data_IF_346113847281
#
_entry.id   IF_346113847281
#
_cell.length_a   1.000
_cell.length_b   1.000
_cell.length_c   1.000
_cell.angle_alpha   90.00
_cell.angle_beta   90.00
_cell.angle_gamma   90.00
#
_symmetry.space_group_name_H-M   'P 1'
#
loop_
_entity.id
_entity.type
_entity.pdbx_description
1 polymer ?
#
# COMPACT_ATOMS: atom_id res chain seq x y z
N UNK A 1 -77.22 -12.96 15.48
CA UNK A 1 -75.92 -11.90 15.13
C UNK A 1 -74.92 -12.51 15.24
N UNK A 2 -74.24 -13.16 13.96
CA UNK A 2 -73.01 -13.83 14.04
C UNK A 2 -72.52 -14.13 12.94
N UNK A 3 -72.45 -13.31 11.87
CA UNK A 3 -71.97 -13.44 10.69
C UNK A 3 -71.61 -11.57 10.18
N UNK A 4 -72.06 -10.83 11.24
CA UNK A 4 -70.74 -9.97 10.99
C UNK A 4 -69.14 -9.39 11.46
N UNK A 5 -69.30 -10.47 12.61
CA UNK A 5 -67.68 -10.44 13.16
C UNK A 5 -67.03 -11.33 12.37
N UNK A 6 -66.89 -11.84 11.16
CA UNK A 6 -65.65 -12.41 10.65
C UNK A 6 -65.33 -11.46 9.39
N UNK A 7 -66.75 -10.76 8.71
CA UNK A 7 -66.21 -9.99 7.95
C UNK A 7 -65.10 -8.68 8.34
N UNK A 8 -66.09 -8.44 9.73
CA UNK A 8 -65.15 -7.37 10.02
C UNK A 8 -63.51 -7.43 11.09
N UNK A 9 -63.43 -8.76 10.61
CA UNK A 9 -62.21 -9.52 11.55
C UNK A 9 -61.02 -9.53 10.00
N UNK A 10 -61.57 -9.80 8.53
CA UNK A 10 -60.80 -9.81 7.64
C UNK A 10 -60.55 -8.22 7.50
N UNK A 11 -61.61 -7.06 7.30
CA UNK A 11 -61.44 -5.92 7.23
C UNK A 11 -59.91 -5.74 8.21
N UNK A 12 -60.07 -5.99 9.08
CA UNK A 12 -58.80 -5.44 10.04
C UNK A 12 -57.79 -5.88 9.62
N UNK A 13 -58.10 -7.34 9.45
CA UNK A 13 -56.34 -7.92 9.16
C UNK A 13 -56.01 -7.65 7.92
N UNK A 14 -56.96 -7.28 6.31
CA UNK A 14 -55.94 -6.62 5.64
C UNK A 14 -54.87 -5.15 5.88
N UNK A 15 -55.80 -4.24 6.95
CA UNK A 15 -55.13 -2.94 7.07
C UNK A 15 -53.95 -3.13 8.11
N UNK A 16 -53.97 -4.03 8.79
CA UNK A 16 -52.43 -4.29 9.50
C UNK A 16 -51.47 -4.84 8.04
N UNK A 17 -51.64 -5.33 7.27
CA UNK A 17 -50.81 -6.32 6.31
C UNK A 17 -50.23 -4.53 5.55
N UNK A 18 -50.89 -3.64 5.11
CA UNK A 18 -50.53 -2.23 4.82
C UNK A 18 -49.94 -1.26 5.50
N UNK A 19 -49.59 -1.49 6.66
CA UNK A 19 -48.47 -0.67 7.74
C UNK A 19 -47.38 -1.39 8.24
N UNK A 20 -46.97 -2.45 7.10
CA UNK A 20 -45.47 -3.03 7.79
C UNK A 20 -44.76 -2.59 6.70
N UNK A 21 -44.45 -1.02 6.95
CA UNK A 21 -43.40 -1.02 6.63
C UNK A 21 -41.61 -1.18 7.44
N UNK A 22 -41.24 -2.54 7.29
CA UNK A 22 -40.10 -2.73 7.64
C UNK A 22 -39.00 -4.23 6.89
N UNK A 23 -38.08 -4.53 7.09
CA UNK A 23 -37.63 -5.98 6.23
C UNK A 23 -38.49 -7.22 7.29
N UNK A 24 -39.20 -7.83 6.27
CA UNK A 24 -39.90 -9.13 6.90
C UNK A 24 -38.55 -10.24 6.76
N UNK A 25 -39.24 -10.92 8.21
CA UNK A 25 -37.93 -12.42 8.22
C UNK A 25 -38.58 -13.49 7.92
N UNK A 26 -37.26 -13.80 6.55
CA UNK A 26 -37.82 -15.22 5.89
C UNK A 26 -38.40 -16.57 6.19
N UNK A 27 -40.00 -16.03 5.99
CA UNK A 27 -40.72 -17.20 6.82
C UNK A 27 -40.84 -18.33 6.08
N UNK A 28 -41.37 -19.56 6.02
CA UNK A 28 -40.98 -20.78 5.66
C UNK A 28 -41.35 -20.64 3.98
N UNK A 29 -42.36 -19.86 3.45
CA UNK A 29 -42.73 -19.06 1.85
C UNK A 29 -41.23 -18.76 1.17
N UNK A 30 -40.12 -18.40 1.76
CA UNK A 30 -39.20 -17.54 1.08
C UNK A 30 -37.67 -18.18 0.96
N UNK A 31 -38.02 -19.87 2.35
CA UNK A 31 -36.90 -20.65 2.52
C UNK A 31 -36.74 -21.04 1.00
N UNK A 32 -38.01 -22.26 0.78
CA UNK A 32 -37.72 -22.92 -0.70
C UNK A 32 -36.91 -22.33 -2.04
N UNK A 33 -37.57 -20.81 -1.81
CA UNK A 33 -36.75 -19.98 -2.94
C UNK A 33 -35.54 -19.38 -2.97
N UNK A 34 -35.18 -19.56 -1.37
CA UNK A 34 -33.66 -18.45 -1.30
C UNK A 34 -32.62 -19.84 -1.33
N UNK A 35 -33.32 -21.20 -1.03
CA UNK A 35 -32.42 -22.40 -0.72
C UNK A 35 -32.28 -23.06 -2.74
N UNK A 36 -33.28 -22.79 -3.62
CA UNK A 36 -33.32 -23.13 -5.12
C UNK A 36 -32.25 -22.06 -5.57
N UNK A 37 -32.69 -20.58 -5.16
CA UNK A 37 -31.54 -19.60 -5.74
C UNK A 37 -29.83 -19.70 -5.53
N UNK A 38 -29.66 -20.37 -4.07
CA UNK A 38 -28.35 -20.56 -3.82
C UNK A 38 -28.05 -21.94 -4.47
N UNK A 39 -28.88 -23.07 -4.34
CA UNK A 39 -28.61 -24.22 -5.03
C UNK A 39 -28.15 -23.94 -6.76
N UNK A 40 -28.63 -23.05 -7.13
CA UNK A 40 -28.88 -22.51 -8.58
C UNK A 40 -27.32 -21.82 -8.64
N UNK A 41 -27.00 -21.00 -7.81
CA UNK A 41 -25.31 -19.97 -7.54
C UNK A 41 -23.87 -21.74 -7.47
N UNK A 42 -24.78 -22.19 -6.75
CA UNK A 42 -23.67 -22.92 -6.08
C UNK A 42 -23.12 -23.78 -7.76
N UNK A 43 -24.29 -24.23 -8.47
CA UNK A 43 -24.05 -25.20 -10.06
C UNK A 43 -23.41 -24.28 -10.61
N UNK A 44 -23.58 -22.83 -10.76
CA UNK A 44 -22.60 -21.52 -11.40
C UNK A 44 -21.54 -21.51 -11.00
N UNK A 45 -21.04 -21.54 -9.89
CA UNK A 45 -19.84 -21.40 -9.24
C UNK A 45 -18.98 -22.89 -9.61
N UNK A 46 -19.60 -23.79 -9.66
CA UNK A 46 -19.33 -24.85 -9.66
C UNK A 46 -18.81 -25.52 -11.13
N UNK A 47 -19.51 -24.82 -11.93
CA UNK A 47 -19.16 -24.82 -13.69
C UNK A 47 -18.40 -23.67 -14.16
N UNK A 48 -18.24 -22.75 -13.41
CA UNK A 48 -16.78 -21.86 -13.29
C UNK A 48 -15.92 -22.38 -13.01
N UNK A 49 -15.50 -23.23 -11.80
CA UNK A 49 -14.48 -22.86 -11.16
C UNK A 49 -13.93 -24.54 -12.11
N UNK A 50 -14.80 -25.43 -12.82
CA UNK A 50 -14.55 -26.56 -13.32
C UNK A 50 -13.72 -26.17 -14.76
N UNK A 51 -14.44 -24.97 -15.10
CA UNK A 51 -14.22 -24.11 -16.58
C UNK A 51 -12.43 -23.65 -16.26
N UNK A 52 -12.71 -23.05 -15.28
CA UNK A 52 -11.04 -22.16 -14.59
C UNK A 52 -9.70 -23.71 -14.72
N UNK A 53 -10.51 -24.96 -14.09
CA UNK A 53 -9.79 -26.12 -13.86
C UNK A 53 -8.99 -26.81 -15.10
N UNK A 54 -10.15 -26.75 -16.07
CA UNK A 54 -9.87 -26.84 -17.83
C UNK A 54 -8.68 -26.20 -18.06
N UNK A 55 -8.72 -24.99 -17.84
CA UNK A 55 -8.03 -23.49 -18.27
C UNK A 55 -6.39 -23.91 -17.80
N UNK A 56 -6.72 -23.99 -16.32
CA UNK A 56 -4.94 -24.03 -15.70
C UNK A 56 -4.34 -25.34 -16.27
N UNK A 57 -5.45 -26.57 -16.59
CA UNK A 57 -4.39 -27.89 -16.85
C UNK A 57 -3.57 -27.49 -18.46
N UNK A 58 -3.97 -26.74 -19.10
CA UNK A 58 -3.72 -26.13 -20.17
C UNK A 58 -2.50 -25.24 -20.09
N UNK A 59 -2.49 -24.29 -19.47
CA UNK A 59 -1.58 -23.16 -18.65
C UNK A 59 -0.83 -22.99 -17.29
N UNK A 60 -0.61 -24.32 -16.64
CA UNK A 60 -0.22 -24.03 -15.23
C UNK A 60 1.33 -23.07 -15.02
N UNK A 61 1.29 -22.61 -14.47
CA UNK A 61 2.31 -21.14 -14.70
C UNK A 61 3.99 -22.11 -13.96
N UNK A 62 4.54 -22.32 -14.91
CA UNK A 62 5.54 -22.54 -14.35
C UNK A 62 6.52 -21.77 -13.52
N UNK A 63 6.26 -22.28 -12.19
CA UNK A 63 6.59 -21.66 -11.22
C UNK A 63 8.53 -21.30 -11.63
N UNK A 64 8.71 -20.48 -11.76
CA UNK A 64 10.15 -20.36 -11.84
C UNK A 64 10.80 -20.63 -10.25
N UNK A 65 11.69 -21.56 -10.20
CA UNK A 65 11.60 -23.05 -9.29
C UNK A 65 12.57 -21.80 -7.81
N UNK A 66 12.87 -20.86 -7.99
CA UNK A 66 13.30 -20.07 -6.84
C UNK A 66 12.89 -19.83 -5.54
N UNK A 67 11.74 -20.33 -5.73
CA UNK A 67 11.02 -20.71 -4.01
C UNK A 67 11.15 -22.33 -4.10
N UNK A 68 11.02 -23.03 -4.53
CA UNK A 68 10.87 -24.45 -4.36
C UNK A 68 12.32 -25.14 -4.78
N UNK A 69 13.20 -24.81 -5.45
CA UNK A 69 14.25 -25.37 -5.87
C UNK A 69 15.62 -24.02 -5.34
N UNK A 70 16.23 -24.50 -4.29
CA UNK A 70 18.03 -24.02 -3.93
C UNK A 70 18.05 -23.33 -4.96
N UNK A 71 18.53 -22.25 -4.98
CA UNK A 71 19.10 -22.03 -6.22
C UNK A 71 20.94 -22.55 -6.28
N UNK A 72 21.32 -22.85 -7.14
CA UNK A 72 22.38 -23.70 -7.68
C UNK A 72 23.58 -23.05 -6.73
N UNK A 73 23.99 -23.87 -6.01
CA UNK A 73 25.57 -23.57 -5.13
C UNK A 73 26.17 -22.81 -5.93
N UNK A 74 26.77 -23.12 -7.40
CA UNK A 74 27.56 -22.31 -8.25
C UNK A 74 27.29 -21.10 -8.77
N UNK A 75 25.59 -20.63 -8.55
CA UNK A 75 25.97 -18.90 -8.61
C UNK A 75 26.23 -18.05 -7.16
N UNK A 76 25.87 -18.74 -6.28
CA UNK A 76 26.44 -18.15 -4.98
C UNK A 76 28.23 -17.67 -4.81
N UNK A 77 28.22 -18.13 -6.27
CA UNK A 77 29.95 -18.25 -5.85
C UNK A 77 31.01 -18.98 -4.54
N UNK A 78 30.16 -19.57 -4.03
CA UNK A 78 30.54 -20.22 -2.75
C UNK A 78 31.67 -21.50 -3.21
N UNK A 79 33.05 -22.07 -2.75
CA UNK A 79 33.00 -23.23 -2.65
C UNK A 79 31.96 -24.55 -2.09
N UNK A 80 32.12 -25.75 -2.43
CA UNK A 80 31.04 -26.94 -2.60
C UNK A 80 31.86 -26.76 -0.73
N UNK A 81 32.75 -26.88 -0.16
CA UNK A 81 33.31 -26.67 1.47
C UNK A 81 32.81 -25.91 2.06
N UNK A 82 32.38 -24.54 1.59
CA UNK A 82 32.50 -23.49 2.03
C UNK A 82 30.64 -23.29 2.58
N UNK A 83 30.13 -23.95 1.31
CA UNK A 83 28.81 -23.88 1.74
C UNK A 83 28.70 -25.56 3.00
N UNK A 84 29.19 -26.61 3.21
CA UNK A 84 29.24 -27.38 3.60
C UNK A 84 29.54 -26.83 5.60
N UNK A 85 30.80 -26.02 5.94
CA UNK A 85 31.18 -25.47 6.65
C UNK A 85 29.57 -24.29 7.18
N UNK A 86 28.81 -23.70 6.36
CA UNK A 86 28.03 -22.85 6.63
C UNK A 86 26.65 -23.46 7.47
N UNK A 87 26.71 -24.65 6.16
CA UNK A 87 26.01 -25.71 7.04
C UNK A 87 25.69 -26.39 8.23
N UNK A 88 26.96 -26.61 8.67
CA UNK A 88 27.42 -27.32 9.83
C UNK A 88 27.14 -26.27 11.43
N UNK A 89 27.68 -25.13 10.59
CA UNK A 89 27.49 -23.62 11.60
C UNK A 89 25.92 -23.17 11.96
N UNK A 90 25.16 -23.82 11.42
CA UNK A 90 23.62 -23.37 11.70
C UNK A 90 23.21 -23.14 12.78
N UNK A 91 23.61 -24.08 13.98
CA UNK A 91 22.73 -24.20 15.32
C UNK A 91 23.71 -23.71 16.15
N UNK A 92 24.85 -22.60 15.80
CA UNK A 92 25.64 -22.38 16.71
C UNK A 92 25.79 -21.03 16.38
N UNK A 93 25.78 -19.97 17.48
CA UNK A 93 26.01 -18.37 17.39
C UNK A 93 27.35 -18.64 17.20
N UNK A 94 28.33 -17.90 16.47
CA UNK A 94 29.68 -17.24 16.80
C UNK A 94 29.63 -16.62 18.11
N UNK A 95 30.15 -17.14 19.18
CA UNK A 95 30.77 -16.02 19.97
C UNK A 95 31.81 -14.64 19.56
N UNK A 96 32.59 -15.27 18.21
CA UNK A 96 33.68 -14.16 18.42
C UNK A 96 33.22 -13.54 16.52
N UNK A 97 32.61 -12.87 16.66
CA UNK A 97 32.48 -12.33 14.91
C UNK A 97 33.58 -11.47 14.87
N UNK A 98 34.36 -12.27 13.57
CA UNK A 98 35.07 -11.65 12.98
C UNK A 98 34.75 -10.31 12.42
N UNK A 99 34.38 -9.05 13.02
CA UNK A 99 34.26 -7.78 12.30
C UNK A 99 34.68 -7.21 10.76
N UNK A 100 34.56 -8.27 10.32
CA UNK A 100 34.28 -8.35 8.74
C UNK A 100 33.24 -7.69 8.09
N UNK A 101 31.99 -7.24 9.13
CA UNK A 101 31.29 -6.20 8.29
C UNK A 101 31.67 -5.17 9.28
N UNK A 102 31.60 -3.34 8.89
CA UNK A 102 32.05 -2.42 9.04
C UNK A 102 31.69 -2.02 10.43
N UNK A 103 31.79 -0.82 10.94
CA UNK A 103 31.86 -0.27 12.30
C UNK A 103 29.95 -0.39 12.64
N UNK A 104 30.01 -1.66 13.17
CA UNK A 104 28.32 -1.57 14.23
C UNK A 104 27.94 -1.21 14.80
N UNK A 105 29.12 0.05 15.38
CA UNK A 105 28.59 1.02 17.28
C UNK A 105 27.73 2.52 16.51
N UNK A 106 27.41 2.35 15.41
CA UNK A 106 26.39 3.80 15.10
C UNK A 106 25.54 3.52 15.99
N UNK A 107 24.75 2.40 16.54
CA UNK A 107 23.44 2.47 17.26
C UNK A 107 23.83 2.20 18.68
N UNK A 108 24.66 2.07 18.96
CA UNK A 108 25.02 1.37 20.30
C UNK A 108 26.12 2.52 20.95
N UNK A 109 26.39 3.83 20.25
CA UNK A 109 27.33 4.87 21.02
C UNK A 109 26.33 5.79 21.53
N UNK A 110 26.88 6.33 22.89
CA UNK A 110 26.22 7.74 23.51
C UNK A 110 26.19 8.99 22.65
N UNK A 111 25.62 9.77 22.75
CA UNK A 111 26.02 10.80 22.25
C UNK A 111 26.96 11.53 22.71
N UNK A 112 27.80 11.30 23.93
CA UNK A 112 29.23 11.76 24.14
C UNK A 112 30.10 10.82 23.35
N UNK A 113 30.36 9.51 23.35
CA UNK A 113 30.85 8.65 22.30
C UNK A 113 30.70 9.49 20.89
N UNK A 114 29.63 8.90 20.24
CA UNK A 114 29.78 9.68 19.12
C UNK A 114 30.30 11.08 18.38
N UNK A 115 30.39 11.99 19.83
CA UNK A 115 31.31 13.20 19.30
C UNK A 115 32.66 13.21 20.10
N UNK A 116 33.06 12.42 20.92
CA UNK A 116 34.30 12.01 20.67
C UNK A 116 35.18 11.08 19.37
N UNK A 117 34.18 10.34 19.03
CA UNK A 117 34.76 9.52 17.93
C UNK A 117 34.57 10.48 16.58
N UNK A 118 33.81 11.11 16.69
CA UNK A 118 33.89 12.07 15.63
C UNK A 118 35.09 13.00 15.31
N UNK A 119 35.48 13.51 16.69
CA UNK A 119 36.97 14.19 16.77
C UNK A 119 37.59 13.59 16.57
N UNK A 120 37.74 12.29 16.74
CA UNK A 120 39.29 10.76 16.60
C UNK A 120 39.03 11.18 15.16
N UNK A 121 37.81 10.77 14.39
CA UNK A 121 37.67 10.87 12.98
C UNK A 121 38.68 12.16 12.34
N UNK A 122 38.47 13.04 12.88
CA UNK A 122 38.64 14.11 12.27
C UNK A 122 40.44 14.35 12.18
N UNK A 123 40.57 14.21 13.43
CA UNK A 123 42.36 13.84 13.47
C UNK A 123 42.89 13.04 13.28
N UNK A 124 42.19 12.49 12.42
CA UNK A 124 42.90 10.86 11.35
C UNK A 124 43.32 9.74 12.56
N UNK A 125 43.13 9.69 13.34
CA UNK A 125 43.61 8.76 14.70
C UNK A 125 42.97 7.43 14.60
N UNK A 126 42.08 7.42 14.09
CA UNK A 126 40.94 6.58 13.93
C UNK A 126 41.87 5.16 13.33
N UNK A 127 42.23 3.83 13.55
CA UNK A 127 43.07 3.05 13.36
C UNK A 127 42.66 2.10 11.70
N UNK A 128 41.57 2.91 11.07
CA UNK A 128 41.78 2.08 9.83
C UNK A 128 42.31 2.27 8.37
N UNK A 129 43.75 2.90 9.06
CA UNK A 129 44.74 3.10 7.66
C UNK A 129 45.32 1.85 7.23
N UNK A 130 43.95 0.49 7.26
CA UNK A 130 44.30 -0.99 5.93
C UNK A 130 43.04 -1.06 4.90
N UNK A 131 42.33 0.27 5.59
CA UNK A 131 41.12 0.52 4.01
C UNK A 131 41.35 1.40 3.45
N UNK A 132 42.64 1.73 2.73
CA UNK A 132 42.66 2.99 2.00
C UNK A 132 42.73 2.48 0.75
N UNK A 133 43.57 1.15 0.44
CA UNK A 133 43.82 0.59 -1.25
C UNK A 133 42.88 0.15 -1.84
N UNK A 134 42.19 -0.64 -0.99
CA UNK A 134 41.03 -1.26 -1.44
C UNK A 134 40.12 -0.11 -1.75
N UNK A 135 39.33 0.64 -1.21
CA UNK A 135 38.70 1.27 -1.18
C UNK A 135 39.17 2.50 -2.82
N UNK A 136 40.16 2.85 -2.53
CA UNK A 136 40.29 3.40 -4.08
C UNK A 136 39.94 2.82 -4.89
N UNK A 137 40.31 1.47 -5.42
CA UNK A 137 39.44 0.85 -6.98
C UNK A 137 38.11 1.11 -6.55
N UNK A 138 37.24 0.26 -5.41
CA UNK A 138 36.35 0.35 -5.60
C UNK A 138 35.05 1.89 -5.67
N UNK A 139 35.74 3.31 -5.36
CA UNK A 139 35.81 4.42 -5.62
C UNK A 139 35.74 4.24 -7.30
N UNK A 140 36.66 4.46 -7.63
CA UNK A 140 36.76 4.30 -9.18
C UNK A 140 35.78 3.71 -9.87
N UNK A 141 35.28 2.28 -9.73
CA UNK A 141 34.17 1.10 -10.43
C UNK A 141 32.83 1.92 -10.34
N UNK A 142 32.56 2.44 -8.69
CA UNK A 142 31.47 2.90 -8.42
C UNK A 142 31.26 4.38 -8.91
N UNK A 143 32.18 5.10 -8.74
CA UNK A 143 32.16 6.48 -9.81
C UNK A 143 31.63 6.38 -11.34
N UNK A 144 31.86 5.04 -11.91
CA UNK A 144 31.64 5.17 -12.89
C UNK A 144 30.34 4.45 -13.12
N UNK A 145 29.86 3.58 -12.11
CA UNK A 145 28.90 3.16 -12.44
C UNK A 145 27.65 4.21 -12.24
N UNK A 146 28.00 5.17 -11.14
CA UNK A 146 27.05 6.46 -10.62
C UNK A 146 27.19 7.33 -11.78
N UNK A 147 28.14 7.71 -12.69
CA UNK A 147 27.84 8.46 -13.73
C UNK A 147 27.19 7.85 -14.75
N UNK A 148 27.08 6.48 -14.86
CA UNK A 148 25.81 5.62 -16.07
C UNK A 148 24.33 6.05 -15.39
N UNK A 149 24.43 5.55 -13.67
CA UNK A 149 22.97 5.79 -13.46
C UNK A 149 22.44 7.31 -13.23
N UNK A 150 23.14 8.11 -13.46
CA UNK A 150 22.85 9.78 -13.53
C UNK A 150 22.37 9.97 -15.13
N UNK A 151 22.99 9.79 -16.17
CA UNK A 151 22.90 9.63 -17.09
C UNK A 151 21.72 9.38 -17.93
N UNK A 152 21.37 8.00 -17.38
CA UNK A 152 20.40 7.94 -17.62
C UNK A 152 19.17 7.64 -16.87
N UNK A 153 19.19 8.60 -15.58
CA UNK A 153 18.28 9.36 -14.78
C UNK A 153 17.72 10.91 -15.68
N UNK A 154 18.79 11.41 -16.03
CA UNK A 154 18.34 12.63 -16.72
C UNK A 154 17.66 12.04 -17.81
N UNK A 155 18.10 11.35 -18.83
CA UNK A 155 17.56 10.78 -19.83
C UNK A 155 16.30 10.21 -20.12
N UNK A 156 16.40 9.40 -19.50
CA UNK A 156 15.08 8.19 -19.31
C UNK A 156 13.94 7.98 -18.08
N UNK A 157 14.76 8.50 -17.15
CA UNK A 157 13.77 8.21 -15.96
C UNK A 157 12.55 9.37 -15.58
N UNK A 158 11.60 8.93 -15.45
CA UNK A 158 10.46 9.97 -15.24
C UNK A 158 10.92 10.71 -13.87
N UNK A 159 10.97 12.16 -13.58
CA UNK A 159 10.80 12.66 -12.30
C UNK A 159 10.33 11.86 -10.94
N UNK A 160 11.17 11.49 -9.85
CA UNK A 160 11.10 11.12 -8.67
C UNK A 160 9.59 11.46 -7.97
N UNK A 161 8.77 10.48 -7.13
CA UNK A 161 8.13 11.38 -6.07
C UNK A 161 8.55 12.11 -5.16
N UNK A 162 9.85 12.61 -5.08
CA UNK A 162 10.18 13.35 -4.04
C UNK A 162 10.78 14.96 -4.79
N UNK A 163 11.03 14.27 -5.54
CA UNK A 163 11.72 15.62 -6.76
C UNK A 163 10.49 16.22 -7.27
N UNK A 164 9.39 15.32 -7.68
CA UNK A 164 7.96 15.88 -7.78
C UNK A 164 7.60 17.12 -6.51
N UNK A 165 7.49 15.98 -5.32
CA UNK A 165 7.17 17.37 -4.47
C UNK A 165 8.04 18.43 -4.06
N UNK A 166 9.30 17.97 -3.62
CA UNK A 166 10.42 18.93 -3.71
C UNK A 166 9.89 20.62 -4.91
N UNK A 167 10.06 20.15 -6.10
CA UNK A 167 9.31 20.97 -7.34
C UNK A 167 8.30 21.87 -6.94
N UNK A 168 7.06 21.10 -6.48
CA UNK A 168 5.74 21.56 -6.23
C UNK A 168 5.94 22.34 -5.03
N UNK A 169 7.14 21.47 -3.85
CA UNK A 169 7.43 22.86 -2.80
C UNK A 169 7.91 24.34 -2.84
N UNK A 170 9.21 24.55 -3.88
CA UNK A 170 9.31 25.15 -4.56
C UNK A 170 8.94 26.12 -5.50
N UNK A 171 7.73 26.09 -5.95
CA UNK A 171 6.58 26.40 -6.94
C UNK A 171 5.54 27.23 -6.22
N UNK A 172 5.30 26.29 -4.68
CA UNK A 172 4.42 26.87 -3.84
C UNK A 172 4.98 27.94 -2.87
N UNK A 173 6.16 27.47 -2.77
CA UNK A 173 6.82 28.74 -1.81
C UNK A 173 7.31 30.26 -3.10
N UNK A 174 7.23 29.80 -4.33
CA UNK A 174 8.01 31.08 -5.24
C UNK A 174 6.10 31.85 -5.47
N UNK A 175 4.61 30.78 -5.46
CA UNK A 175 3.74 31.62 -6.15
C UNK A 175 3.01 31.82 -4.52
N UNK A 176 3.26 31.43 -3.48
CA UNK A 176 2.67 31.72 -1.75
C UNK A 176 3.77 33.32 -1.59
N UNK A 177 4.20 34.30 -2.31
CA UNK A 177 4.61 36.06 -2.50
C UNK A 177 3.08 36.54 -1.87
N UNK A 178 1.82 35.98 -2.26
CA UNK A 178 0.71 36.73 -1.83
C UNK A 178 -0.07 35.64 -0.98
N UNK A 179 0.04 35.53 0.59
CA UNK A 179 -1.20 35.51 1.19
C UNK A 179 -1.32 33.81 1.60
N UNK A 180 -0.94 32.63 1.22
CA UNK A 180 -0.64 31.35 1.54
C UNK A 180 0.29 30.79 2.52
N UNK A 181 0.86 31.63 3.40
CA UNK A 181 1.24 30.80 4.61
C UNK A 181 0.18 30.41 5.49
N UNK A 182 -0.41 29.34 4.86
CA UNK A 182 -1.33 28.84 6.16
C UNK A 182 -0.13 28.00 7.07
N UNK A 183 -0.24 28.90 7.91
CA UNK A 183 0.30 29.00 9.38
C UNK A 183 -0.61 27.99 9.51
N UNK A 184 -0.88 26.71 10.47
CA UNK A 184 -0.99 25.70 10.83
C UNK A 184 -2.77 26.91 11.90
N UNK A 185 -4.16 27.10 11.29
CA UNK A 185 -4.43 28.18 11.69
C UNK A 185 -5.22 28.26 13.32
N UNK A 186 -4.22 28.64 14.03
CA UNK A 186 -4.14 28.88 15.65
C UNK A 186 -5.54 28.20 15.74
N UNK A 187 -5.43 26.77 17.08
CA UNK A 187 -6.54 26.03 17.09
C UNK A 187 -7.25 26.44 18.12
N UNK A 188 -8.05 27.67 17.94
CA UNK A 188 -8.77 28.42 18.45
C UNK A 188 -10.49 28.05 18.43
N UNK A 189 -11.23 27.87 19.30
CA UNK A 189 -12.74 27.06 19.22
C UNK A 189 -13.25 28.32 18.37
N UNK A 190 -13.18 29.39 18.01
CA UNK A 190 -13.51 30.95 17.32
C UNK A 190 -13.75 30.20 15.50
N UNK A 191 -12.37 29.83 15.71
CA UNK A 191 -12.04 29.53 14.02
C UNK A 191 -12.81 28.07 13.62
N UNK A 192 -12.99 26.51 14.30
CA UNK A 192 -13.50 25.67 14.13
C UNK A 192 -15.16 25.80 14.18
N UNK A 193 -15.60 26.79 15.38
CA UNK A 193 -17.02 26.96 15.34
C UNK A 193 -17.81 27.92 14.33
N UNK A 194 -17.07 28.66 14.06
CA UNK A 194 -17.24 29.33 12.88
C UNK A 194 -17.83 28.59 11.40
N UNK A 195 -18.99 29.03 10.95
CA UNK A 195 -19.72 28.46 9.71
C UNK A 195 -18.92 29.87 9.24
N UNK A 196 -17.97 29.62 8.29
CA UNK A 196 -17.71 30.20 7.49
C UNK A 196 -18.70 30.25 6.06
N UNK A 197 -19.30 31.66 5.60
CA UNK A 197 -20.15 31.45 4.96
C UNK A 197 -18.90 31.07 3.52
N UNK A 198 -19.97 30.29 2.88
CA UNK A 198 -18.83 29.87 1.28
C UNK A 198 -19.39 31.08 0.42
N UNK A 199 -18.41 31.12 -0.33
CA UNK A 199 -18.51 31.84 -2.15
C UNK A 199 -19.82 31.24 -2.29
N UNK A 200 -20.89 32.18 -3.08
CA UNK A 200 -22.50 31.07 -3.29
C UNK A 200 -21.50 30.22 -4.92
N UNK A 201 -20.68 31.12 -5.67
CA UNK A 201 -19.99 30.43 -6.74
C UNK A 201 -19.98 28.73 -6.75
N UNK A 202 -18.65 29.01 -5.46
CA UNK A 202 -17.66 27.78 -5.07
C UNK A 202 -18.51 26.52 -4.38
N UNK A 203 -20.13 27.15 -3.98
CA UNK A 203 -21.32 26.06 -3.53
C UNK A 203 -21.88 25.72 -4.59
N UNK A 204 -21.81 26.39 -5.75
CA UNK A 204 -22.85 26.31 -6.84
C UNK A 204 -22.02 24.93 -7.86
N UNK A 205 -21.00 25.43 -8.35
CA UNK A 205 -19.87 24.33 -8.77
C UNK A 205 -19.56 23.30 -7.48
N UNK A 206 -19.60 22.75 -6.44
CA UNK A 206 -19.73 21.71 -5.63
C UNK A 206 -20.60 21.24 -6.02
N UNK A 207 -21.96 22.23 -5.59
CA UNK A 207 -23.19 20.97 -6.51
C UNK A 207 -23.34 20.31 -8.01
N UNK A 208 -23.37 21.02 -8.78
CA UNK A 208 -22.43 21.10 -10.15
C UNK A 208 -22.02 19.94 -9.84
N UNK A 209 -20.87 19.89 -9.46
CA UNK A 209 -19.50 18.81 -9.73
C UNK A 209 -20.59 17.45 -8.52
N UNK A 210 -21.07 17.25 -8.03
CA UNK A 210 -21.50 16.70 -7.22
C UNK A 210 -23.25 15.68 -7.63
N UNK A 211 -23.41 16.23 -8.76
CA UNK A 211 -24.70 15.99 -9.60
C UNK A 211 -24.47 14.89 -10.82
N UNK A 212 -23.28 15.42 -10.84
CA UNK A 212 -22.78 13.91 -12.01
C UNK A 212 -21.86 12.92 -11.63
N UNK A 213 -21.79 12.82 -10.20
CA UNK A 213 -21.25 11.72 -9.38
C UNK A 213 -21.91 10.46 -10.18
N UNK A 214 -23.22 10.37 -9.70
CA UNK A 214 -24.43 9.06 -10.10
C UNK A 214 -24.01 8.92 -11.36
N UNK A 215 -23.83 9.38 -12.65
CA UNK A 215 -22.58 9.10 -14.07
C UNK A 215 -21.58 8.54 -13.83
N UNK A 216 -21.17 8.96 -13.44
CA UNK A 216 -19.07 8.60 -13.00
C UNK A 216 -19.21 6.72 -12.35
N UNK A 217 -20.29 6.84 -11.68
CA UNK A 217 -20.12 5.26 -10.83
C UNK A 217 -21.18 4.42 -11.75
N UNK A 218 -22.34 5.05 -12.53
CA UNK A 218 -23.09 3.89 -13.01
C UNK A 218 -22.48 2.90 -13.90
N UNK A 219 -22.90 1.76 -14.60
CA UNK A 219 -22.09 1.08 -15.25
C UNK A 219 -22.68 1.21 -16.36
N UNK A 220 -21.55 2.14 -17.81
CA UNK A 220 -21.99 1.91 -18.97
C UNK A 220 -21.24 3.01 -19.89
N UNK A 221 -21.56 4.40 -19.23
CA UNK A 221 -21.25 5.73 -20.17
C UNK A 221 -20.16 6.60 -19.74
N UNK A 222 -18.59 6.59 -20.10
CA UNK A 222 -17.42 7.18 -19.51
C UNK A 222 -17.42 8.39 -20.46
N UNK A 223 -17.88 9.45 -20.11
CA UNK A 223 -17.58 11.27 -20.71
C UNK A 223 -16.19 11.65 -20.40
N UNK A 224 -15.36 11.36 -21.62
CA UNK A 224 -14.03 11.96 -21.12
C UNK A 224 -14.12 13.42 -21.38
N UNK A 225 -12.73 13.87 -20.94
CA UNK A 225 -13.00 15.08 -20.35
C UNK A 225 -12.63 16.05 -21.39
#
# INVERSE_FOLDING_TARGET
TSQVDWQQKALEEEEEEENLVGPVRPDQVTRGYVMASIAAEQRLLNEALSKMEEDEEAKAPKHEGWMTMIPDSKALGFSVAQLEEMQKNRSSFSKTDKDLSGDKSAWTDTPAEKAKKEREKQLGLDGGRKRKETAAEEMETTSRAASIIEQYNATVRPKSLVEIHQEQARKKSKSSKEGDNFELGSWDRSSITETKVRDPKSVNKMIQDAQNLNSRFGGGKFHGF
#
